data_IF_642813508347
#
_entry.id   IF_642813508347
#
_cell.length_a   1.000
_cell.length_b   1.000
_cell.length_c   1.000
_cell.angle_alpha   90.00
_cell.angle_beta   90.00
_cell.angle_gamma   90.00
#
_symmetry.space_group_name_H-M   'P 1'
#
loop_
_entity.id
_entity.type
_entity.pdbx_description
1 polymer ?
#
# COMPACT_ATOMS: atom_id res chain seq x y z
N UNK A 1 60.70 17.57 11.76
CA UNK A 1 59.35 17.99 10.23
C UNK A 1 58.18 16.71 10.04
N UNK A 2 58.12 15.56 11.00
CA UNK A 2 57.60 14.70 10.93
C UNK A 2 56.20 14.55 12.31
N UNK A 3 57.18 15.03 13.09
CA UNK A 3 56.27 15.17 14.37
C UNK A 3 54.55 15.65 14.29
N UNK A 4 54.52 16.56 13.40
CA UNK A 4 53.26 17.41 13.58
C UNK A 4 51.97 16.35 12.70
N UNK A 5 52.33 15.72 11.53
CA UNK A 5 51.40 15.02 11.16
C UNK A 5 51.37 13.45 11.57
N UNK A 6 52.32 12.89 12.63
CA UNK A 6 52.43 12.00 13.61
C UNK A 6 51.03 11.81 14.39
N UNK A 7 51.19 13.52 14.80
CA UNK A 7 50.28 13.71 15.79
C UNK A 7 49.06 13.58 15.41
N UNK A 8 48.97 14.24 14.17
CA UNK A 8 47.66 14.56 13.63
C UNK A 8 46.73 13.12 13.25
N UNK A 9 47.34 11.97 12.77
CA UNK A 9 47.16 10.55 12.14
C UNK A 9 46.96 9.96 14.13
N UNK A 10 47.52 10.32 15.09
CA UNK A 10 47.20 9.60 16.14
C UNK A 10 45.90 10.00 16.94
N UNK A 11 45.54 11.15 16.47
CA UNK A 11 44.65 12.30 17.03
C UNK A 11 43.54 11.22 16.65
N UNK A 12 43.48 11.48 14.99
CA UNK A 12 42.57 10.53 14.47
C UNK A 12 42.36 9.06 14.57
N UNK A 13 43.13 8.13 14.83
CA UNK A 13 42.89 6.94 15.22
C UNK A 13 41.91 7.10 16.51
N UNK A 14 42.90 7.66 17.21
CA UNK A 14 42.20 7.95 18.81
C UNK A 14 40.48 7.96 18.54
N UNK A 15 40.40 9.12 18.01
CA UNK A 15 39.09 9.50 17.31
C UNK A 15 38.13 8.41 16.77
N UNK A 16 38.81 7.48 15.98
CA UNK A 16 38.05 6.27 15.20
C UNK A 16 37.64 5.48 16.27
N UNK A 17 38.80 4.62 17.38
CA UNK A 17 38.35 4.31 18.30
C UNK A 17 37.32 4.60 19.60
N UNK A 18 37.73 5.87 20.07
CA UNK A 18 36.43 5.98 20.71
C UNK A 18 35.09 5.91 19.87
N UNK A 19 35.25 6.28 19.20
CA UNK A 19 34.00 6.30 18.01
C UNK A 19 33.56 4.46 18.09
N UNK A 20 34.27 3.56 17.09
CA UNK A 20 34.58 2.26 17.57
C UNK A 20 33.69 1.61 18.67
N UNK A 21 34.28 2.06 19.87
CA UNK A 21 33.99 1.21 21.59
C UNK A 21 33.37 2.30 22.13
N UNK A 22 32.82 3.30 22.16
CA UNK A 22 32.08 4.31 23.38
C UNK A 22 31.22 4.77 22.51
N UNK A 23 30.83 5.06 21.24
CA UNK A 23 29.56 5.64 20.51
C UNK A 23 28.61 4.68 19.71
N UNK A 24 29.01 3.73 18.80
CA UNK A 24 28.37 3.14 18.46
C UNK A 24 28.09 1.45 18.69
N UNK A 25 29.24 1.47 20.21
CA UNK A 25 28.56 0.59 20.83
C UNK A 25 27.60 0.38 21.71
N UNK A 26 26.60 -0.59 21.92
CA UNK A 26 25.10 -0.23 22.43
C UNK A 26 24.30 0.99 22.46
N UNK A 27 24.26 1.56 20.89
CA UNK A 27 23.80 2.86 20.56
C UNK A 27 22.33 2.84 21.46
N UNK A 28 21.46 2.04 21.42
CA UNK A 28 20.08 1.98 22.19
C UNK A 28 20.25 1.69 23.23
N UNK A 29 21.02 1.63 24.26
CA UNK A 29 21.25 1.56 25.80
C UNK A 29 21.28 2.89 25.90
N UNK A 30 21.73 3.95 25.24
CA UNK A 30 22.62 5.04 25.26
C UNK A 30 21.47 5.93 25.20
N UNK A 31 20.67 5.83 24.55
CA UNK A 31 19.73 6.42 23.26
C UNK A 31 18.53 6.44 23.75
N UNK A 32 18.26 5.49 24.70
CA UNK A 32 16.61 4.28 25.24
C UNK A 32 15.77 6.16 25.96
N UNK A 33 16.71 6.73 26.98
CA UNK A 33 15.90 7.69 27.56
C UNK A 33 15.29 8.91 26.94
N UNK A 34 15.99 9.32 25.00
CA UNK A 34 15.96 10.46 24.67
C UNK A 34 14.62 9.59 23.56
N UNK A 35 14.47 8.77 23.10
CA UNK A 35 13.80 7.72 22.68
C UNK A 35 12.13 7.73 23.61
N UNK A 36 12.50 7.10 24.68
CA UNK A 36 11.21 7.92 25.73
C UNK A 36 10.21 8.71 25.50
N UNK A 37 11.49 10.05 26.04
CA UNK A 37 11.02 11.57 25.78
C UNK A 37 10.29 11.70 24.38
N UNK A 38 10.93 11.28 23.36
CA UNK A 38 10.38 11.61 22.12
C UNK A 38 8.95 10.86 21.72
N UNK A 39 9.12 9.61 22.41
CA UNK A 39 7.61 8.72 21.88
C UNK A 39 6.57 9.89 23.09
N UNK A 40 6.95 9.89 24.28
CA UNK A 40 6.47 10.73 25.30
C UNK A 40 5.79 11.83 24.69
N UNK A 41 6.70 12.66 24.30
CA UNK A 41 6.43 14.17 23.41
C UNK A 41 5.21 14.03 22.25
N UNK A 42 5.45 12.91 21.21
CA UNK A 42 4.99 12.60 20.24
C UNK A 42 3.82 12.33 20.64
N UNK A 43 3.29 11.37 21.46
CA UNK A 43 2.00 10.82 22.12
C UNK A 43 1.23 12.02 22.32
N UNK A 44 1.96 12.97 23.32
CA UNK A 44 1.48 14.27 23.61
C UNK A 44 0.99 15.20 22.48
N UNK A 45 1.30 15.49 21.59
CA UNK A 45 1.07 16.86 20.81
C UNK A 45 -0.08 16.09 19.55
N UNK A 46 -0.01 14.77 19.54
CA UNK A 46 -0.51 14.11 18.43
C UNK A 46 -1.80 13.31 19.27
N UNK A 47 -2.13 13.93 20.93
CA UNK A 47 -3.04 13.32 21.92
C UNK A 47 -3.49 12.09 21.65
N UNK A 48 -3.08 11.53 21.63
CA UNK A 48 -2.54 9.79 21.56
C UNK A 48 -2.37 9.19 23.22
N UNK A 49 -3.78 8.78 23.93
CA UNK A 49 -3.84 8.31 24.93
C UNK A 49 -4.37 7.05 24.85
N UNK A 50 -2.97 5.78 24.36
CA UNK A 50 -3.67 4.63 24.84
C UNK A 50 -3.03 3.91 26.01
N UNK A 51 -3.79 3.23 26.45
CA UNK A 51 -3.78 2.31 27.45
C UNK A 51 -3.16 1.29 27.55
N UNK A 52 -2.07 1.10 27.90
CA UNK A 52 -1.05 0.08 27.83
C UNK A 52 -1.68 -1.32 28.51
N UNK A 53 -2.24 -2.27 28.17
CA UNK A 53 -2.31 -2.99 28.90
C UNK A 53 -1.53 -4.51 28.40
N UNK A 54 -1.01 -5.49 29.51
CA UNK A 54 0.15 -6.07 29.34
C UNK A 54 -0.78 -7.73 28.92
N UNK A 55 -0.89 -8.10 27.57
CA UNK A 55 -1.26 -9.38 27.62
C UNK A 55 -0.80 -11.16 28.22
N UNK A 56 -1.34 -11.33 29.10
CA UNK A 56 -1.18 -12.63 29.53
C UNK A 56 -1.49 -13.55 29.08
N UNK A 57 -0.70 -14.43 28.90
CA UNK A 57 -0.64 -15.85 28.30
C UNK A 57 -1.33 -16.56 28.99
N UNK A 58 -2.54 -16.77 28.55
CA UNK A 58 -3.85 -17.91 29.26
C UNK A 58 -3.43 -18.58 29.29
N UNK A 59 -2.70 -19.44 28.33
CA UNK A 59 -2.60 -20.99 28.32
C UNK A 59 -3.09 -21.20 27.04
N UNK A 60 -3.38 -22.70 26.73
CA UNK A 60 -4.17 -22.93 26.02
C UNK A 60 -5.42 -22.52 25.10
N UNK A 61 -5.37 -22.01 23.90
CA UNK A 61 -6.95 -21.45 23.43
C UNK A 61 -7.66 -22.45 23.12
N UNK A 62 -9.08 -22.20 23.74
CA UNK A 62 -10.42 -23.64 23.50
C UNK A 62 -10.83 -22.90 22.22
N UNK A 63 -11.46 -23.83 21.70
CA UNK A 63 -12.62 -23.78 20.65
C UNK A 63 -13.50 -22.73 20.81
N UNK A 64 -14.52 -22.44 21.86
CA UNK A 64 -14.96 -21.79 22.64
C UNK A 64 -14.65 -20.39 21.78
N UNK A 65 -13.14 -19.95 22.77
CA UNK A 65 -12.71 -18.69 22.65
C UNK A 65 -12.33 -17.94 20.72
N UNK A 66 -11.92 -18.94 20.40
CA UNK A 66 -11.62 -18.99 18.75
C UNK A 66 -13.17 -19.00 18.16
N UNK A 67 -14.40 -19.46 18.68
CA UNK A 67 -16.05 -19.32 18.19
C UNK A 67 -16.51 -18.23 18.65
N UNK A 68 -16.26 -17.49 19.52
CA UNK A 68 -16.59 -16.30 20.46
C UNK A 68 -15.66 -15.06 19.54
N UNK A 69 -14.66 -15.16 19.30
CA UNK A 69 -13.48 -14.36 18.66
C UNK A 69 -13.58 -14.53 16.89
N UNK A 70 -14.37 -14.69 16.33
CA UNK A 70 -14.75 -14.95 14.71
C UNK A 70 -14.58 -14.23 14.39
N UNK A 71 -15.42 -13.10 14.48
CA UNK A 71 -15.08 -11.63 13.80
C UNK A 71 -13.46 -11.02 13.42
N UNK A 72 -12.99 -11.31 14.93
CA UNK A 72 -11.54 -10.76 14.60
C UNK A 72 -10.82 -11.55 14.20
N UNK A 73 -10.59 -13.18 14.18
CA UNK A 73 -10.21 -13.87 13.14
C UNK A 73 -10.36 -13.97 11.62
N UNK A 74 -11.75 -13.98 11.39
CA UNK A 74 -12.14 -13.92 9.69
C UNK A 74 -12.08 -12.78 9.37
N UNK A 75 -11.39 -11.43 10.03
CA UNK A 75 -11.25 -10.55 9.50
C UNK A 75 -9.32 -9.99 9.60
N UNK A 76 -8.79 -10.90 10.02
CA UNK A 76 -7.19 -11.00 9.95
C UNK A 76 -6.32 -11.40 8.68
N UNK A 77 -5.92 -10.42 8.32
CA UNK A 77 -5.18 -10.10 7.17
C UNK A 77 -4.02 -11.46 6.78
N UNK A 78 -4.21 -11.86 5.67
CA UNK A 78 -3.79 -13.05 5.24
C UNK A 78 -2.64 -12.77 4.25
N UNK A 79 -3.18 -11.81 3.34
CA UNK A 79 -2.45 -11.43 2.33
C UNK A 79 -1.47 -10.11 2.67
N UNK A 80 0.09 -10.12 2.17
CA UNK A 80 0.48 -8.73 2.27
C UNK A 80 0.07 -8.43 0.88
N UNK A 81 0.46 -6.66 1.09
CA UNK A 81 -0.33 -5.60 0.22
C UNK A 81 1.09 -5.72 -1.48
N UNK A 82 2.52 -6.10 -0.80
CA UNK A 82 3.57 -6.61 -1.80
C UNK A 82 3.35 -7.52 -2.75
N UNK A 83 2.69 -8.51 -2.31
CA UNK A 83 2.22 -9.45 -2.60
C UNK A 83 1.36 -9.32 -3.91
N UNK A 84 0.36 -8.55 -3.47
CA UNK A 84 -0.73 -8.35 -4.17
C UNK A 84 -0.60 -7.32 -5.19
N UNK A 85 0.09 -6.37 -4.93
CA UNK A 85 1.16 -5.50 -5.77
C UNK A 85 1.94 -6.22 -7.10
N UNK A 86 2.63 -7.14 -6.95
CA UNK A 86 3.27 -7.79 -7.80
C UNK A 86 2.40 -8.75 -8.73
N UNK A 87 1.40 -9.60 -7.81
CA UNK A 87 0.55 -10.11 -9.16
C UNK A 87 -0.04 -9.35 -9.92
N UNK A 88 -0.73 -8.24 -9.18
CA UNK A 88 -1.29 -7.30 -10.47
C UNK A 88 -0.19 -6.82 -11.35
N UNK A 89 0.69 -6.68 -10.87
CA UNK A 89 1.70 -5.92 -11.88
C UNK A 89 2.07 -7.21 -13.18
N UNK A 90 2.26 -8.66 -12.07
CA UNK A 90 2.74 -9.87 -13.44
C UNK A 90 1.37 -9.98 -13.94
N UNK A 91 0.03 -9.48 -13.95
CA UNK A 91 -1.06 -10.26 -14.72
C UNK A 91 -0.65 -9.20 -15.92
N UNK A 92 -0.12 -7.82 -15.44
CA UNK A 92 -0.67 -6.81 -16.84
C UNK A 92 0.47 -6.61 -17.39
N UNK A 93 1.77 -7.81 -17.50
CA UNK A 93 2.39 -8.08 -18.11
C UNK A 93 2.55 -8.67 -19.52
N UNK A 94 2.15 -7.86 -20.51
CA UNK A 94 1.68 -8.18 -22.07
C UNK A 94 0.47 -7.10 -22.19
N UNK A 95 -0.14 -6.65 -21.50
CA UNK A 95 -1.39 -5.05 -21.97
C UNK A 95 -0.77 -3.91 -21.75
N UNK A 96 0.24 -3.72 -20.70
CA UNK A 96 0.85 -2.52 -20.45
C UNK A 96 0.45 -1.06 -20.77
N UNK A 97 -1.51 -1.58 -20.30
CA UNK A 97 -1.86 -0.12 -20.57
C UNK A 97 -1.86 0.56 -19.29
N UNK A 98 -2.48 -0.48 -18.32
CA UNK A 98 -2.89 -0.29 -17.13
C UNK A 98 -1.49 -0.30 -15.92
N UNK A 99 -1.58 0.17 -14.98
CA UNK A 99 -0.62 0.26 -13.66
C UNK A 99 -1.14 0.20 -12.33
N UNK A 100 -0.86 -0.39 -11.42
CA UNK A 100 -1.09 -0.14 -10.08
C UNK A 100 -0.24 0.31 -8.86
N UNK A 101 -0.41 1.71 -9.20
CA UNK A 101 0.43 2.25 -8.05
C UNK A 101 0.30 1.84 -6.82
N UNK A 102 -0.48 1.06 -6.40
CA UNK A 102 -1.11 1.44 -4.61
C UNK A 102 -2.10 -0.03 -4.58
N UNK A 103 -2.41 -0.68 -3.43
CA UNK A 103 -3.28 -1.30 -3.05
C UNK A 103 -3.61 -1.08 -1.50
N UNK A 104 -4.42 -0.11 -1.60
CA UNK A 104 -5.18 0.30 0.12
C UNK A 104 -5.72 -0.51 0.46
N UNK A 105 -5.55 -1.03 1.81
CA UNK A 105 -6.25 -2.02 2.92
C UNK A 105 -7.03 -1.00 3.46
N UNK A 106 -9.06 -1.62 3.59
CA UNK A 106 -10.00 -0.81 4.61
C UNK A 106 -10.80 -1.89 4.32
N UNK A 107 -11.79 -1.28 5.65
CA UNK A 107 -12.52 -2.20 5.74
C UNK A 107 -14.22 -1.58 4.69
N UNK A 108 -14.67 -3.31 4.47
CA UNK A 108 -15.89 -2.26 3.17
C UNK A 108 -17.08 -3.19 3.88
N UNK A 109 -18.45 -3.07 3.95
CA UNK A 109 -19.49 -3.82 3.62
C UNK A 109 -19.86 -4.37 2.35
N UNK A 110 -19.51 -5.82 2.37
CA UNK A 110 -20.19 -6.27 1.39
C UNK A 110 -21.22 -7.27 1.49
N UNK A 111 -22.62 -7.19 0.29
CA UNK A 111 -23.86 -7.91 0.75
C UNK A 111 -23.86 -7.85 2.20
N UNK A 112 -24.08 -6.82 3.01
CA UNK A 112 -24.45 -6.77 4.15
C UNK A 112 -23.38 -7.35 5.30
N UNK A 113 -22.08 -7.88 4.89
CA UNK A 113 -20.93 -8.19 5.90
C UNK A 113 -20.20 -7.19 5.99
N UNK A 114 -19.11 -7.43 6.79
CA UNK A 114 -17.85 -6.33 6.95
C UNK A 114 -16.60 -6.86 6.25
N UNK A 115 -15.74 -6.65 5.26
CA UNK A 115 -14.78 -7.14 4.82
C UNK A 115 -13.27 -6.68 4.83
N UNK A 116 -12.86 -6.74 5.33
CA UNK A 116 -11.09 -6.46 4.80
C UNK A 116 -10.50 -6.58 3.37
N UNK A 117 -10.70 -5.70 2.49
CA UNK A 117 -10.11 -5.37 1.33
C UNK A 117 -9.12 -4.24 0.61
N UNK A 118 -8.18 -5.18 -0.47
CA UNK A 118 -7.67 -4.32 -1.05
C UNK A 118 -8.05 -3.88 -1.81
N UNK A 119 -8.12 -2.32 -2.30
CA UNK A 119 -8.32 -1.68 -3.19
C UNK A 119 -7.52 -1.06 -4.23
N UNK A 120 -7.65 -1.40 -5.56
CA UNK A 120 -6.34 -1.08 -6.22
C UNK A 120 -6.61 -0.24 -7.58
N UNK A 121 -6.77 1.05 -7.70
CA UNK A 121 -7.52 1.62 -8.76
C UNK A 121 -6.56 1.25 -9.83
N UNK A 122 -7.04 1.15 -11.32
CA UNK A 122 -6.04 0.65 -12.69
C UNK A 122 -5.99 1.95 -12.92
N UNK A 123 -4.67 2.43 -12.62
CA UNK A 123 -4.17 3.75 -13.82
C UNK A 123 -3.50 3.80 -14.95
N UNK A 124 -3.92 4.63 -15.27
CA UNK A 124 -3.08 4.53 -17.13
C UNK A 124 -1.86 4.91 -16.57
N UNK A 125 -0.77 4.12 -17.30
CA UNK A 125 0.71 4.64 -17.41
C UNK A 125 1.09 5.76 -18.80
N UNK A 126 1.78 6.38 -19.25
CA UNK A 126 2.23 6.68 -19.81
C UNK A 126 3.24 6.84 -20.55
N UNK A 127 4.36 5.62 -19.78
CA UNK A 127 5.70 5.56 -20.13
C UNK A 127 6.09 4.37 -21.32
N UNK A 128 6.47 4.79 -21.82
CA UNK A 128 7.10 3.62 -23.11
C UNK A 128 5.71 3.87 -24.50
N UNK A 129 4.55 4.83 -24.48
CA UNK A 129 3.35 5.04 -25.36
C UNK A 129 3.76 5.70 -26.37
N UNK A 130 2.99 5.73 -27.23
CA UNK A 130 3.16 6.52 -28.97
C UNK A 130 2.55 8.08 -28.11
N UNK A 131 2.45 9.18 -28.90
CA UNK A 131 1.73 10.06 -28.87
C UNK A 131 0.01 9.79 -28.95
N UNK A 132 -0.05 8.75 -30.26
CA UNK A 132 -1.23 8.50 -29.98
C UNK A 132 -2.42 8.07 -28.99
N UNK A 133 -1.71 6.87 -28.91
CA UNK A 133 -1.82 6.08 -27.61
C UNK A 133 -2.28 6.45 -26.34
N UNK A 134 -1.35 7.90 -26.08
CA UNK A 134 -1.45 8.62 -24.55
C UNK A 134 -2.78 9.71 -25.18
N UNK A 135 -2.80 9.94 -26.08
CA UNK A 135 -3.40 11.03 -26.16
C UNK A 135 -5.00 11.02 -26.68
N UNK A 136 -5.20 9.61 -27.26
CA UNK A 136 -6.63 9.19 -28.02
C UNK A 136 -7.53 8.32 -27.61
N UNK A 137 -6.50 7.16 -26.66
CA UNK A 137 -6.80 5.93 -26.71
C UNK A 137 -7.00 5.81 -25.24
N UNK A 138 -5.83 5.68 -24.34
CA UNK A 138 -6.16 5.14 -23.06
C UNK A 138 -5.85 6.86 -22.33
N UNK A 139 -6.36 7.09 -22.35
CA UNK A 139 -6.65 9.21 -21.80
C UNK A 139 -7.13 9.13 -20.24
N UNK A 140 -6.94 8.05 -19.14
CA UNK A 140 -7.67 7.73 -17.97
C UNK A 140 -7.56 6.05 -17.65
N UNK A 141 -7.44 6.28 -16.28
CA UNK A 141 -7.83 5.09 -15.89
C UNK A 141 -9.30 4.58 -16.09
N UNK A 142 -9.53 3.38 -15.37
CA UNK A 142 -10.89 2.67 -15.42
C UNK A 142 -10.94 1.61 -14.67
N UNK A 143 -12.33 1.71 -13.45
CA UNK A 143 -12.60 0.49 -13.02
C UNK A 143 -11.32 0.24 -11.35
N UNK A 144 -11.09 -0.71 -10.89
CA UNK A 144 -10.14 -0.54 -9.56
C UNK A 144 -10.70 -2.51 -9.49
N UNK A 145 -9.75 -3.12 -8.20
CA UNK A 145 -9.83 -4.42 -8.20
C UNK A 145 -9.85 -4.24 -7.06
N UNK A 146 -10.92 -5.11 -6.33
CA UNK A 146 -11.04 -5.16 -5.13
C UNK A 146 -10.43 -6.95 -4.88
N UNK A 147 -9.77 -6.90 -3.38
CA UNK A 147 -9.29 -8.14 -3.06
C UNK A 147 -9.47 -8.74 -1.98
N UNK A 148 -9.34 -9.71 -1.37
CA UNK A 148 -9.84 -10.02 -0.41
C UNK A 148 -8.77 -10.14 0.67
N UNK A 149 -8.65 -9.63 1.78
CA UNK A 149 -7.39 -9.25 2.51
C UNK A 149 -6.90 -10.93 3.56
N UNK A 150 -8.16 -11.23 3.64
CA UNK A 150 -8.13 -12.19 5.08
C UNK A 150 -8.81 -13.68 4.17
N UNK A 151 -8.64 -14.01 3.07
CA UNK A 151 -8.32 -15.42 2.51
C UNK A 151 -7.77 -15.64 0.89
N UNK A 152 -7.64 -16.54 0.42
CA UNK A 152 -6.73 -16.78 -0.64
C UNK A 152 -7.82 -17.85 -1.51
N UNK A 153 -7.27 -17.89 -2.83
CA UNK A 153 -8.28 -19.26 -3.56
C UNK A 153 -7.69 -20.18 -3.07
N UNK A 154 -7.96 -22.00 -3.67
CA UNK A 154 -7.85 -23.31 -3.03
C UNK A 154 -6.72 -23.55 -3.64
N UNK A 155 -6.17 -22.68 -4.77
CA UNK A 155 -4.69 -22.67 -5.36
C UNK A 155 -3.70 -21.82 -4.88
N UNK A 156 -3.79 -20.91 -3.45
CA UNK A 156 -2.94 -20.30 -3.20
C UNK A 156 -2.88 -18.88 -3.53
N UNK A 157 -3.73 -18.14 -4.52
CA UNK A 157 -3.96 -17.06 -5.44
C UNK A 157 -4.88 -16.16 -4.57
N UNK A 158 -4.75 -14.88 -5.13
CA UNK A 158 -5.33 -13.66 -5.00
C UNK A 158 -7.14 -14.14 -4.78
N UNK A 159 -7.74 -14.13 -4.15
CA UNK A 159 -9.12 -14.07 -4.39
C UNK A 159 -9.75 -12.47 -4.38
N UNK A 160 -10.14 -12.66 -5.70
CA UNK A 160 -10.75 -11.36 -6.03
C UNK A 160 -12.63 -10.98 -5.75
N UNK A 161 -12.87 -9.99 -5.23
CA UNK A 161 -13.75 -9.64 -4.87
C UNK A 161 -14.41 -9.11 -6.56
N UNK A 162 -14.17 -7.97 -6.88
CA UNK A 162 -13.91 -7.24 -8.09
C UNK A 162 -12.84 -6.84 -8.95
N UNK A 163 -12.74 -7.91 -10.07
CA UNK A 163 -12.05 -7.57 -10.80
C UNK A 163 -12.24 -7.00 -12.68
N UNK A 164 -13.38 -6.96 -12.79
CA UNK A 164 -13.74 -6.26 -14.14
C UNK A 164 -13.53 -5.75 -14.50
N UNK A 165 -12.60 -4.43 -15.59
CA UNK A 165 -12.57 -3.59 -16.10
C UNK A 165 -13.70 -2.82 -16.24
N UNK A 166 -14.83 -3.71 -16.75
CA UNK A 166 -16.55 -2.60 -17.51
C UNK A 166 -17.08 -2.67 -16.34
N UNK A 167 -16.95 -2.92 -14.78
CA UNK A 167 -17.26 -2.67 -13.88
C UNK A 167 -18.75 -3.56 -13.51
N UNK A 168 -18.60 -4.71 -14.57
CA UNK A 168 -20.00 -5.68 -14.51
C UNK A 168 -19.81 -6.70 -12.86
N UNK A 169 -18.71 -6.95 -12.62
CA UNK A 169 -18.96 -7.44 -11.42
C UNK A 169 -18.63 -6.55 -10.14
N UNK A 170 -18.84 -5.11 -10.49
CA UNK A 170 -19.41 -4.21 -9.18
C UNK A 170 -19.76 -4.68 -7.86
N UNK A 171 -19.29 -4.64 -6.44
CA UNK A 171 -19.85 -5.16 -5.44
C UNK A 171 -19.54 -3.71 -4.26
N UNK A 172 -19.25 -3.17 -4.98
CA UNK A 172 -18.89 -1.72 -4.31
C UNK A 172 -19.60 -0.38 -4.59
N UNK A 173 -20.28 -0.75 -5.23
CA UNK A 173 -21.17 0.61 -5.72
C UNK A 173 -20.59 1.53 -6.35
N UNK A 174 -19.51 1.43 -7.28
CA UNK A 174 -18.78 2.44 -8.03
C UNK A 174 -19.53 3.05 -8.58
N UNK A 175 -20.15 4.55 -8.37
CA UNK A 175 -20.76 5.36 -9.08
C UNK A 175 -20.49 5.56 -10.72
N UNK A 176 -18.97 5.70 -10.62
CA UNK A 176 -17.82 5.94 -11.99
C UNK A 176 -17.02 5.03 -12.38
N UNK A 177 -16.42 4.48 -13.29
CA UNK A 177 -15.21 3.83 -12.95
C UNK A 177 -14.14 4.63 -13.72
N UNK A 178 -14.27 5.97 -14.11
CA UNK A 178 -13.08 6.19 -14.84
C UNK A 178 -12.65 7.15 -14.11
N UNK A 179 -10.87 7.24 -14.15
CA UNK A 179 -10.17 7.53 -13.26
C UNK A 179 -9.46 8.59 -13.67
N UNK A 180 -9.60 9.79 -13.63
CA UNK A 180 -8.69 11.22 -14.61
C UNK A 180 -7.54 11.56 -13.28
N UNK A 181 -7.98 11.24 -12.66
CA UNK A 181 -7.17 11.70 -11.04
C UNK A 181 -6.27 10.67 -10.14
N UNK A 182 -4.81 10.58 -10.43
CA UNK A 182 -4.54 9.32 -9.41
C UNK A 182 -3.04 9.22 -9.23
N UNK A 183 -2.08 8.80 -8.87
CA UNK A 183 -0.89 9.00 -8.69
C UNK A 183 0.30 9.02 -9.92
N UNK A 184 -0.68 8.34 -10.63
CA UNK A 184 0.86 8.39 -12.04
C UNK A 184 -0.50 9.60 -12.95
N UNK A 185 -1.05 9.93 -12.41
CA UNK A 185 -1.70 11.20 -13.11
C UNK A 185 -0.98 12.30 -13.47
N UNK A 186 -0.48 12.54 -14.40
CA UNK A 186 0.48 13.84 -14.40
C UNK A 186 0.06 14.79 -15.93
N UNK A 187 -0.90 14.22 -16.69
CA UNK A 187 -1.37 14.84 -17.95
C UNK A 187 -2.70 16.11 -17.14
N UNK A 188 -2.41 17.32 -18.90
CA UNK A 188 -3.51 18.30 -18.14
C UNK A 188 -4.76 17.45 -18.54
N UNK A 189 -5.82 17.92 -17.48
CA UNK A 189 -7.11 17.61 -17.71
C UNK A 189 -8.50 18.51 -17.83
N UNK A 190 -9.23 18.22 -18.66
CA UNK A 190 -10.23 19.27 -18.73
C UNK A 190 -11.50 18.48 -18.00
N UNK A 191 -12.05 19.18 -16.87
CA UNK A 191 -12.95 18.64 -16.50
C UNK A 191 -14.56 19.42 -16.37
N UNK A 192 -15.27 19.12 -16.23
CA UNK A 192 -16.98 19.72 -16.09
C UNK A 192 -16.80 20.76 -17.44
N UNK A 193 -17.15 19.99 -18.58
CA UNK A 193 -17.21 20.86 -19.95
C UNK A 193 -18.45 20.64 -20.08
N UNK A 194 -19.19 21.93 -20.40
CA UNK A 194 -20.68 21.57 -20.87
C UNK A 194 -20.64 21.31 -22.15
N UNK A 195 -22.08 20.57 -22.93
CA UNK A 195 -22.56 20.12 -23.90
C UNK A 195 -21.03 19.11 -24.28
N UNK A 196 -20.44 19.00 -23.79
CA UNK A 196 -19.14 17.90 -24.54
C UNK A 196 -19.66 16.02 -23.47
N UNK A 197 -19.83 15.72 -24.47
CA UNK A 197 -19.91 13.88 -24.06
C UNK A 197 -17.64 13.27 -24.42
N UNK A 198 -17.44 12.85 -23.47
CA UNK A 198 -16.21 12.04 -23.59
C UNK A 198 -16.38 11.00 -24.89
N UNK A 199 -15.73 10.91 -25.56
CA UNK A 199 -15.84 9.90 -26.77
C UNK A 199 -15.03 8.37 -26.12
N UNK A 200 -15.95 7.33 -25.22
CA UNK A 200 -15.36 6.00 -25.34
C UNK A 200 -15.05 5.12 -26.51
N UNK A 201 -14.00 5.16 -26.49
CA UNK A 201 -13.66 4.08 -28.38
C UNK A 201 -14.15 2.44 -27.22
N UNK A 202 -14.95 2.02 -27.93
CA UNK A 202 -15.43 0.45 -27.71
C UNK A 202 -14.38 -0.18 -29.41
N UNK A 203 -13.87 -1.27 -28.49
CA UNK A 203 -13.33 -2.06 -29.88
C UNK A 203 -14.58 -2.89 -30.19
N UNK A 204 -14.17 -4.01 -31.57
CA UNK A 204 -14.62 -4.61 -32.21
C UNK A 204 -15.58 -5.84 -30.93
N UNK A 205 -14.50 -6.34 -30.02
CA UNK A 205 -14.70 -6.99 -29.15
C UNK A 205 -15.52 -6.35 -27.27
N UNK A 206 -15.90 -5.33 -27.68
CA UNK A 206 -16.82 -4.56 -26.24
C UNK A 206 -15.86 -4.81 -25.52
N UNK A 207 -14.55 -4.11 -25.81
CA UNK A 207 -13.39 -3.44 -24.60
C UNK A 207 -13.08 -2.27 -25.29
N UNK A 208 -13.78 -1.30 -23.63
CA UNK A 208 -13.58 -0.20 -24.04
C UNK A 208 -12.50 0.28 -23.50
#
# INVERSE_FOLDING_TARGET
LAIIPGYLVAMFLVIIVFNLIFVNSNTLDKEKDYIADNIKYTKAAYNIDIEESNLENSGTITQNEVNENSEVINNTRLVNQDVVLKTLDDNQTGTGYYTYRNANIAKYKISGEDKLLYLAPREVTNSGRTYNSKTYEYTHGKGQIAIDATSVTATGGLNYVQKDVSGKDDKLGTKTQDIYFGLETNNAIATNVKNKQEYDYTDEYGLE
#
